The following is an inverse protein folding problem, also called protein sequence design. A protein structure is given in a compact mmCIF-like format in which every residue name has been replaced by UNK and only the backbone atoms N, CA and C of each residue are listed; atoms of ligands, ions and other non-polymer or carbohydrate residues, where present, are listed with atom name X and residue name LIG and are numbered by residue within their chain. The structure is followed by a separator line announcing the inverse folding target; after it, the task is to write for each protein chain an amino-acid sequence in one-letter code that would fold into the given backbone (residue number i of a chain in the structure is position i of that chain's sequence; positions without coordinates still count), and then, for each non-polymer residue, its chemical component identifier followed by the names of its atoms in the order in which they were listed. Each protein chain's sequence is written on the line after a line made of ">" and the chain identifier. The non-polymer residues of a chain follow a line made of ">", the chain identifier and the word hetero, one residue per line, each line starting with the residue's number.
data_IF_851668099905
#
_entry.id   IF_851668099905
#
_cell.length_a   1.000
_cell.length_b   1.000
_cell.length_c   1.000
_cell.angle_alpha   90.00
_cell.angle_beta   90.00
_cell.angle_gamma   90.00
#
_symmetry.space_group_name_H-M   'P 1'
#
loop_
_entity.id
_entity.type
_entity.pdbx_description
1 polymer ?
#
# COMPACT_ATOMS: atom_id res chain seq x y z
N UNK A 1 -35.08 7.12 -14.65
CA UNK A 1 -34.00 6.51 -14.43
C UNK A 1 -33.66 6.51 -12.75
N UNK A 2 -32.46 5.45 -12.52
CA UNK A 2 -32.53 5.51 -11.12
C UNK A 2 -32.27 6.34 -10.56
N UNK A 3 -32.27 6.57 -9.48
CA UNK A 3 -31.94 7.44 -8.27
C UNK A 3 -31.48 6.50 -6.80
N UNK A 4 -30.58 7.35 -6.31
CA UNK A 4 -29.78 7.16 -4.99
C UNK A 4 -30.04 8.47 -4.15
N UNK A 5 -29.61 7.58 -2.91
CA UNK A 5 -29.48 8.96 -1.91
C UNK A 5 -28.15 9.44 -1.75
N UNK A 6 -27.14 8.44 -2.13
CA UNK A 6 -25.78 8.19 -2.51
C UNK A 6 -24.86 7.75 -3.89
N UNK A 7 -24.18 8.57 -4.70
CA UNK A 7 -23.46 7.55 -5.62
C UNK A 7 -21.76 7.82 -4.86
N UNK A 8 -21.60 6.67 -5.27
CA UNK A 8 -19.52 6.39 -4.83
C UNK A 8 -19.25 5.95 -5.77
N UNK A 9 -17.99 6.73 -6.20
CA UNK A 9 -16.87 6.58 -7.75
C UNK A 9 -16.01 5.42 -7.07
N UNK A 10 -15.87 4.29 -7.56
CA UNK A 10 -14.76 3.87 -7.12
C UNK A 10 -15.10 2.78 -6.13
N UNK A 11 -14.65 1.51 -6.03
CA UNK A 11 -14.96 0.46 -5.54
C UNK A 11 -13.49 0.16 -4.57
N UNK A 12 -12.65 0.88 -3.95
CA UNK A 12 -11.59 0.88 -3.63
C UNK A 12 -11.35 1.11 -1.19
N UNK A 13 -10.91 1.30 -0.70
CA UNK A 13 -10.99 1.45 0.85
C UNK A 13 -11.92 2.83 0.91
N UNK A 14 -11.38 3.97 -0.07
CA UNK A 14 -12.42 5.42 0.00
C UNK A 14 -13.35 4.96 0.00
N UNK A 15 -14.06 4.42 -0.87
CA UNK A 15 -15.38 4.44 -1.36
C UNK A 15 -15.95 3.21 -0.53
N UNK A 16 -15.72 1.93 -0.40
CA UNK A 16 -16.16 1.29 0.76
C UNK A 16 -16.13 1.80 2.14
N UNK A 17 -14.92 2.56 2.50
CA UNK A 17 -15.38 3.61 3.73
C UNK A 17 -16.39 4.22 3.49
N UNK A 18 -16.30 5.45 2.63
CA UNK A 18 -18.04 6.03 3.08
C UNK A 18 -19.11 5.33 2.82
N UNK A 19 -19.14 3.99 1.85
CA UNK A 19 -20.50 3.29 2.29
C UNK A 19 -20.77 2.78 3.30
N UNK A 20 -19.57 2.63 4.23
CA UNK A 20 -19.43 2.12 5.83
C UNK A 20 -20.65 3.22 6.35
N UNK A 21 -19.91 4.05 6.52
CA UNK A 21 -20.17 5.31 7.15
C UNK A 21 -21.87 5.78 6.94
N UNK A 22 -21.85 6.00 5.59
CA UNK A 22 -23.21 5.86 4.91
C UNK A 22 -24.22 4.80 5.89
N UNK A 23 -23.84 3.85 5.79
CA UNK A 23 -24.62 2.61 6.35
C UNK A 23 -25.06 2.48 7.73
N UNK A 24 -23.87 3.34 8.29
CA UNK A 24 -24.17 3.55 9.76
C UNK A 24 -24.80 4.39 10.40
N UNK A 25 -25.05 5.62 9.41
CA UNK A 25 -25.80 6.42 9.65
C UNK A 25 -27.03 6.34 9.20
N UNK A 26 -27.35 5.52 8.14
CA UNK A 26 -29.05 5.66 7.66
C UNK A 26 -29.38 4.46 7.31
N UNK A 27 -28.40 3.16 7.93
CA UNK A 27 -29.07 1.58 7.44
C UNK A 27 -29.84 1.36 6.46
N UNK A 28 -30.92 0.66 6.60
CA UNK A 28 -31.56 0.21 5.28
C UNK A 28 -32.58 1.27 4.88
N UNK A 29 -32.92 2.38 5.33
CA UNK A 29 -33.60 3.67 5.04
C UNK A 29 -33.40 4.68 4.34
N UNK A 30 -31.76 4.42 3.83
CA UNK A 30 -31.51 5.03 2.41
C UNK A 30 -30.82 4.19 1.31
N UNK A 31 -30.61 4.29 0.16
CA UNK A 31 -29.66 3.65 -0.95
C UNK A 31 -28.88 4.42 -1.27
N UNK A 32 -27.45 3.43 -1.45
CA UNK A 32 -26.27 4.18 -1.82
C UNK A 32 -25.58 2.76 -2.91
N UNK A 33 -24.82 3.32 -4.09
CA UNK A 33 -24.95 2.69 -5.15
C UNK A 33 -23.08 2.76 -5.21
N UNK A 34 -22.20 1.73 -5.26
CA UNK A 34 -20.97 2.04 -5.70
C UNK A 34 -20.97 2.15 -6.69
N UNK A 35 -20.22 2.75 -7.45
CA UNK A 35 -19.57 2.18 -9.20
C UNK A 35 -18.37 1.96 -9.00
N UNK A 36 -17.73 0.75 -9.99
CA UNK A 36 -16.40 0.56 -10.50
C UNK A 36 -16.41 -0.35 -11.14
N UNK A 37 -15.03 0.65 -11.63
CA UNK A 37 -14.96 0.04 -13.37
C UNK A 37 -14.16 -1.50 -13.73
N UNK A 38 -13.80 -1.80 -12.52
CA UNK A 38 -13.09 -3.15 -12.69
C UNK A 38 -14.20 -4.38 -13.18
N UNK A 39 -13.64 -5.18 -12.85
CA UNK A 39 -14.54 -6.38 -13.21
C UNK A 39 -14.27 -6.88 -11.18
N UNK A 40 -13.57 -6.23 -10.60
CA UNK A 40 -13.28 -7.05 -9.17
C UNK A 40 -12.94 -5.62 -8.34
N UNK A 41 -13.64 -5.57 -7.03
CA UNK A 41 -13.69 -4.31 -6.09
C UNK A 41 -12.55 -4.58 -5.49
N UNK A 42 -12.25 -3.35 -4.75
CA UNK A 42 -10.67 -3.50 -3.38
C UNK A 42 -9.82 -2.51 -4.01
N UNK A 43 -10.01 -1.94 -5.20
CA UNK A 43 -8.83 -0.60 -5.75
C UNK A 43 -7.69 -1.29 -5.63
N UNK A 44 -6.44 -0.64 -5.01
CA UNK A 44 -5.10 -0.91 -5.01
C UNK A 44 -5.31 -2.56 -3.87
N UNK A 45 -6.05 -2.79 -3.09
CA UNK A 45 -6.17 -4.05 -2.56
C UNK A 45 -6.24 -5.53 -2.90
N UNK A 46 -6.70 -5.29 -4.66
CA UNK A 46 -6.81 -6.13 -5.31
C UNK A 46 -5.93 -7.40 -4.86
N UNK A 47 -6.27 -8.67 -5.07
CA UNK A 47 -5.00 -9.79 -5.21
C UNK A 47 -5.18 -10.43 -6.55
N UNK A 48 -3.97 -10.90 -6.99
CA UNK A 48 -3.59 -11.89 -7.91
C UNK A 48 -3.91 -13.33 -7.20
N UNK A 49 -4.64 -14.49 -7.67
CA UNK A 49 -4.55 -15.93 -7.50
C UNK A 49 -4.08 -16.83 -8.84
N UNK A 50 -3.42 -17.95 -8.17
CA UNK A 50 -2.36 -18.60 -9.19
C UNK A 50 -2.85 -19.97 -8.47
N UNK A 51 -3.07 -20.91 -9.70
CA UNK A 51 -3.27 -22.49 -8.84
C UNK A 51 -1.66 -23.03 -9.60
N UNK A 52 -1.05 -23.33 -8.62
CA UNK A 52 0.36 -23.89 -8.89
C UNK A 52 -0.02 -25.53 -8.44
N UNK A 53 0.01 -26.24 -9.28
CA UNK A 53 -0.25 -27.84 -9.21
C UNK A 53 -0.89 -28.21 -8.41
N UNK A 54 -2.31 -27.41 -8.45
CA UNK A 54 -3.34 -27.63 -7.77
C UNK A 54 -3.43 -26.71 -6.32
N UNK A 55 -2.41 -26.43 -5.66
CA UNK A 55 -2.55 -25.29 -5.07
C UNK A 55 -2.94 -23.92 -4.93
N UNK A 56 -3.92 -22.98 -4.41
CA UNK A 56 -4.33 -21.89 -4.42
C UNK A 56 -3.25 -20.79 -4.31
N UNK A 57 -2.99 -20.23 -4.08
CA UNK A 57 -2.08 -19.24 -3.79
C UNK A 57 -2.28 -17.80 -4.13
N UNK A 58 -2.28 -17.05 -3.52
CA UNK A 58 -2.95 -15.22 -3.37
C UNK A 58 -1.39 -14.40 -2.90
N UNK A 59 -1.32 -13.72 -3.79
CA UNK A 59 -0.81 -12.56 -3.64
C UNK A 59 -1.26 -10.88 -3.66
N UNK A 60 -0.53 -9.95 -3.31
CA UNK A 60 -1.49 -8.50 -3.57
C UNK A 60 -0.94 -7.89 -4.29
N UNK A 61 -1.47 -7.27 -4.69
CA UNK A 61 -1.25 -6.27 -5.81
C UNK A 61 -0.45 -4.76 -5.39
N UNK A 62 -1.12 -3.13 -5.36
CA UNK A 62 -0.54 -2.29 -4.62
C UNK A 62 -0.20 -2.19 -3.08
N UNK A 63 -1.43 -2.55 -2.77
CA UNK A 63 -2.13 -2.45 -1.26
C UNK A 63 -1.38 -3.83 -0.44
N UNK A 64 -0.56 -4.01 0.09
CA UNK A 64 0.01 -4.81 0.72
C UNK A 64 0.07 -4.75 2.38
N UNK A 65 0.41 -3.16 2.70
CA UNK A 65 0.79 -3.66 3.89
C UNK A 65 0.13 -3.01 4.98
N UNK A 66 -0.12 -3.58 6.47
CA UNK A 66 -0.82 -3.33 7.38
C UNK A 66 -0.83 -3.36 8.57
N UNK A 67 -0.92 -2.29 9.70
CA UNK A 67 -0.83 -2.60 11.15
C UNK A 67 -2.11 -2.74 11.76
N UNK A 68 -2.23 -3.81 12.65
CA UNK A 68 -3.29 -3.77 13.85
C UNK A 68 -3.49 -2.92 14.46
N UNK A 69 -4.77 -2.35 14.75
CA UNK A 69 -5.15 -0.80 15.51
C UNK A 69 -5.21 -1.96 16.88
N UNK A 70 -5.26 -0.76 18.20
CA UNK A 70 -5.29 -1.09 19.22
C UNK A 70 -6.49 -1.46 19.34
N UNK A 71 -7.31 -2.18 20.24
CA UNK A 71 -8.35 -2.58 20.66
C UNK A 71 -9.15 -2.02 21.20
N UNK A 72 -8.45 -0.93 22.31
CA UNK A 72 -8.81 -0.33 22.99
C UNK A 72 -8.65 1.56 22.86
N UNK A 73 -8.32 1.58 21.33
CA UNK A 73 -8.63 2.98 20.26
C UNK A 73 -10.09 2.72 20.12
N UNK A 74 -10.09 4.43 20.31
CA UNK A 74 -11.79 5.04 20.21
C UNK A 74 -11.85 5.00 18.38
N UNK A 75 -10.90 4.68 17.69
CA UNK A 75 -10.95 5.04 16.34
C UNK A 75 -11.41 4.48 15.33
N UNK A 76 -11.61 5.45 14.30
CA UNK A 76 -13.24 4.98 12.87
C UNK A 76 -12.48 3.51 12.58
N UNK A 77 -11.41 3.55 12.71
CA UNK A 77 -11.07 1.68 12.46
C UNK A 77 -10.90 0.71 13.20
N UNK A 78 -10.60 0.57 14.42
CA UNK A 78 -11.23 0.07 15.72
C UNK A 78 -12.74 -0.49 15.49
N UNK A 79 -13.34 0.65 15.26
CA UNK A 79 -14.64 0.65 15.28
C UNK A 79 -15.33 -0.19 14.32
N UNK A 80 -14.90 -0.27 12.86
CA UNK A 80 -14.66 -1.21 11.39
C UNK A 80 -14.24 -2.59 11.99
N UNK A 81 -12.91 -2.90 12.65
CA UNK A 81 -12.98 -3.86 13.07
C UNK A 81 -13.92 -4.39 14.28
N UNK A 82 -14.06 -4.29 14.48
CA UNK A 82 -15.24 -4.60 15.92
C UNK A 82 -16.77 -4.93 15.04
N UNK A 83 -16.91 -4.36 14.28
CA UNK A 83 -18.25 -4.25 13.98
C UNK A 83 -18.50 -4.97 12.82
N UNK A 84 -17.27 -5.22 11.94
CA UNK A 84 -17.36 -6.59 10.56
C UNK A 84 -16.47 -7.84 11.23
N UNK A 85 -16.17 -7.88 12.31
CA UNK A 85 -15.94 -8.87 13.34
C UNK A 85 -14.28 -9.07 12.53
N UNK A 86 -13.41 -8.30 12.00
CA UNK A 86 -11.86 -8.25 11.63
C UNK A 86 -11.05 -8.62 13.21
N UNK A 87 -10.00 -9.23 13.20
CA UNK A 87 -9.46 -9.80 14.75
C UNK A 87 -8.50 -9.06 14.96
N UNK A 88 -8.25 -8.28 15.89
CA UNK A 88 -7.14 -7.42 16.47
C UNK A 88 -5.74 -8.20 17.05
N UNK A 89 -5.78 -9.40 16.76
CA UNK A 89 -4.63 -10.18 17.04
C UNK A 89 -4.63 -11.24 15.91
N UNK A 90 -3.20 -11.84 15.30
CA UNK A 90 -2.87 -12.40 14.33
C UNK A 90 -1.44 -12.82 14.77
N UNK A 91 -1.43 -14.56 14.17
CA UNK A 91 -0.24 -15.31 14.71
C UNK A 91 0.49 -15.40 13.37
N UNK A 92 2.14 -15.01 13.28
CA UNK A 92 2.95 -15.49 12.19
C UNK A 92 2.69 -17.23 12.24
N UNK A 93 2.65 -17.72 10.64
CA UNK A 93 2.78 -19.15 10.52
C UNK A 93 4.37 -19.38 11.35
N UNK A 94 4.27 -20.50 11.95
CA UNK A 94 5.66 -21.01 12.56
C UNK A 94 6.77 -21.47 11.30
N UNK A 95 8.19 -21.06 11.69
CA UNK A 95 9.28 -21.40 10.11
C UNK A 95 8.88 -22.50 10.44
N UNK A 96 8.87 -22.96 8.97
CA UNK A 96 9.42 -24.39 8.50
C UNK A 96 11.10 -24.57 9.58
N UNK A 97 10.68 -25.92 9.89
CA UNK A 97 12.08 -26.62 10.26
C UNK A 97 13.18 -27.18 9.68
N UNK A 98 12.73 -27.12 8.18
CA UNK A 98 13.94 -27.56 7.02
C UNK A 98 14.00 -26.58 6.48
N UNK A 99 13.65 -25.12 7.14
CA UNK A 99 14.50 -24.05 6.76
C UNK A 99 15.52 -23.75 7.35
N UNK A 100 16.77 -23.73 7.68
CA UNK A 100 18.02 -23.37 8.79
C UNK A 100 19.25 -22.04 8.10
N UNK A 101 18.85 -22.05 7.31
CA UNK A 101 20.22 -21.35 6.96
C UNK A 101 19.77 -20.06 6.58
N UNK A 102 18.48 -19.17 6.79
CA UNK A 102 18.06 -18.18 6.53
C UNK A 102 16.96 -17.99 7.92
N UNK A 103 17.29 -16.12 7.98
CA UNK A 103 15.88 -15.66 9.02
C UNK A 103 15.34 -14.69 8.25
N UNK A 104 14.19 -14.91 8.29
CA UNK A 104 12.80 -14.48 7.71
C UNK A 104 12.52 -13.92 8.54
N UNK A 105 12.49 -12.29 7.63
CA UNK A 105 11.69 -11.36 8.40
C UNK A 105 10.16 -11.39 9.21
N UNK A 106 9.89 -10.89 9.92
CA UNK A 106 8.10 -10.31 9.89
C UNK A 106 7.51 -9.54 9.23
N UNK A 107 8.84 -8.64 9.98
CA UNK A 107 8.07 -7.37 9.32
C UNK A 107 8.67 -7.21 7.66
N UNK A 108 7.90 -6.20 6.72
CA UNK A 108 7.98 -6.16 5.02
C UNK A 108 9.29 -5.87 5.21
N UNK A 109 9.68 -4.46 5.93
CA UNK A 109 10.70 -3.82 5.36
C UNK A 109 12.08 -3.81 5.87
N UNK A 110 12.31 -4.30 7.11
CA UNK A 110 13.49 -3.91 8.32
C UNK A 110 14.70 -4.88 7.26
N UNK A 111 14.36 -6.23 6.52
CA UNK A 111 15.61 -6.53 5.82
C UNK A 111 15.85 -6.25 4.90
N UNK A 112 15.26 -5.25 3.70
CA UNK A 112 15.24 -4.41 2.78
C UNK A 112 15.75 -2.94 2.81
N UNK A 113 15.18 -2.44 3.72
CA UNK A 113 15.27 -0.96 4.04
C UNK A 113 16.72 -0.36 4.90
N UNK A 114 16.26 -1.46 5.82
CA UNK A 114 17.47 -1.13 7.03
C UNK A 114 18.37 -1.66 7.00
N UNK A 115 18.08 -2.87 6.18
CA UNK A 115 19.67 -4.22 6.37
C UNK A 115 19.93 -4.36 7.46
N UNK A 116 19.30 -4.80 8.30
CA UNK A 116 19.35 -4.99 9.98
C UNK A 116 20.23 -6.38 9.75
N UNK A 117 21.44 -6.69 10.82
CA UNK A 117 22.30 -7.73 10.64
C UNK A 117 21.63 -8.84 11.00
N UNK A 118 20.53 -8.74 11.71
CA UNK A 118 19.75 -10.06 11.90
C UNK A 118 19.20 -10.42 10.66
N UNK A 119 19.10 -9.83 9.85
CA UNK A 119 18.13 -10.74 8.51
C UNK A 119 19.29 -10.84 7.30
N UNK A 120 19.27 -12.03 6.41
CA UNK A 120 20.27 -12.05 5.55
C UNK A 120 20.00 -11.94 4.62
N UNK A 121 20.45 -10.64 4.09
CA UNK A 121 20.12 -9.98 2.76
C UNK A 121 20.94 -10.29 1.36
N UNK A 122 21.10 -10.40 0.61
CA UNK A 122 22.01 -10.58 -0.70
C UNK A 122 21.59 -9.32 -1.52
N UNK A 123 22.74 -8.92 -2.29
CA UNK A 123 22.55 -7.82 -3.65
C UNK A 123 23.15 -8.76 -4.73
N UNK A 124 22.31 -8.70 -5.74
CA UNK A 124 22.39 -9.02 -7.20
C UNK A 124 22.87 -8.19 -7.92
N UNK A 125 24.15 -8.16 -8.09
CA UNK A 125 25.08 -7.21 -9.04
C UNK A 125 24.90 -7.84 -10.54
N UNK A 126 24.18 -8.96 -10.82
CA UNK A 126 23.58 -8.76 -12.38
C UNK A 126 24.51 -10.66 -12.44
N UNK A 127 23.87 -11.12 -13.53
CA UNK A 127 23.90 -12.89 -14.22
C UNK A 127 25.49 -12.68 -14.64
N UNK A 128 26.13 -11.53 -15.39
CA UNK A 128 27.31 -11.47 -15.84
C UNK A 128 28.36 -10.83 -15.30
N UNK A 129 28.20 -10.70 -13.61
CA UNK A 129 29.17 -10.20 -12.56
C UNK A 129 30.27 -11.36 -12.17
N UNK A 130 31.17 -11.08 -11.94
CA UNK A 130 32.09 -12.32 -11.33
C UNK A 130 31.44 -12.73 -10.34
N UNK A 131 30.96 -12.04 -9.47
CA UNK A 131 30.04 -12.42 -8.03
C UNK A 131 28.81 -12.32 -8.22
N UNK A 132 27.79 -12.73 -8.90
CA UNK A 132 26.49 -12.61 -8.69
C UNK A 132 25.63 -11.92 -7.99
N UNK A 133 25.97 -12.63 -6.66
CA UNK A 133 25.50 -12.64 -5.23
C UNK A 133 26.89 -12.15 -4.21
N UNK A 134 26.24 -11.51 -3.63
CA UNK A 134 26.71 -10.45 -2.20
C UNK A 134 26.12 -10.73 -1.29
N UNK A 135 26.40 -11.94 -0.39
CA UNK A 135 25.24 -12.16 0.78
C UNK A 135 26.05 -10.82 1.95
N UNK A 136 24.80 -10.65 2.57
CA UNK A 136 25.12 -9.49 4.08
C UNK A 136 26.45 -8.91 3.84
N UNK A 137 26.07 -7.89 2.42
CA UNK A 137 27.30 -6.88 2.15
C UNK A 137 27.71 -5.72 3.25
N UNK A 138 26.03 -5.76 4.30
CA UNK A 138 26.52 -4.40 5.03
C UNK A 138 27.25 -5.01 6.72
N UNK A 139 27.35 -6.64 6.87
CA UNK A 139 28.12 -6.98 7.67
C UNK A 139 29.65 -6.68 7.80
N UNK A 140 30.15 -6.86 6.86
CA UNK A 140 31.65 -6.36 6.50
C UNK A 140 31.83 -5.00 5.63
N UNK A 141 30.90 -4.14 6.55
CA UNK A 141 30.59 -2.49 5.79
C UNK A 141 31.10 -2.40 4.61
N UNK A 142 30.27 -3.31 3.24
CA UNK A 142 30.68 -3.04 2.03
C UNK A 142 31.81 -3.59 1.40
N UNK A 143 32.59 -4.00 2.32
CA UNK A 143 34.11 -4.42 1.61
C UNK A 143 34.18 -5.43 0.48
N UNK A 144 33.58 -5.98 0.27
CA UNK A 144 33.00 -6.78 -0.71
C UNK A 144 32.33 -6.19 -2.38
N UNK A 145 31.95 -4.99 -2.05
CA UNK A 145 31.47 -4.87 -3.19
C UNK A 145 32.36 -4.21 -3.99
N UNK A 146 31.61 -3.77 -5.39
CA UNK A 146 32.57 -3.68 -6.57
C UNK A 146 32.09 -2.32 -7.05
N UNK A 147 32.27 -1.83 -5.93
CA UNK A 147 32.16 0.29 -6.03
C UNK A 147 33.39 0.42 -5.79
N UNK A 148 33.47 1.88 -6.16
CA UNK A 148 34.39 2.77 -5.77
C UNK A 148 34.53 3.12 -3.75
N UNK A 149 35.90 3.10 -3.40
CA UNK A 149 35.67 3.13 -2.12
C UNK A 149 35.00 4.43 -1.70
N UNK A 150 34.96 5.46 -1.92
CA UNK A 150 34.12 6.23 -1.66
C UNK A 150 32.58 6.33 -1.28
N UNK A 151 32.40 5.58 -2.51
CA UNK A 151 30.61 5.01 -2.08
C UNK A 151 30.56 4.56 -1.15
N UNK A 152 31.68 3.15 -0.84
CA UNK A 152 31.29 2.59 0.28
C UNK A 152 31.77 2.95 1.33
N UNK A 153 32.37 4.54 1.51
CA UNK A 153 32.38 5.44 2.29
C UNK A 153 31.68 6.21 2.97
N UNK A 154 30.87 6.99 1.86
CA UNK A 154 29.56 7.16 2.25
C UNK A 154 28.97 6.76 2.53
N UNK A 155 28.06 5.60 1.68
CA UNK A 155 27.31 4.77 2.54
C UNK A 155 27.32 4.49 4.01
N UNK A 156 28.30 3.80 4.28
CA UNK A 156 28.69 3.55 5.93
C UNK A 156 28.42 4.85 6.67
N UNK A 157 28.65 5.92 6.45
CA UNK A 157 28.34 7.18 6.93
C UNK A 157 27.16 7.49 7.08
N UNK A 158 26.39 7.70 5.99
CA UNK A 158 24.76 7.67 6.09
C UNK A 158 23.93 6.77 6.77
N UNK A 159 24.36 5.22 6.80
CA UNK A 159 24.10 4.48 7.99
C UNK A 159 24.19 4.86 9.36
N UNK A 160 25.20 4.94 9.33
CA UNK A 160 26.38 5.13 10.67
C UNK A 160 25.99 6.67 11.56
N UNK A 161 25.51 7.49 10.48
CA UNK A 161 25.78 8.61 10.68
C UNK A 161 24.13 9.35 12.03
N UNK A 162 25.16 9.89 13.45
CA UNK A 162 24.03 9.89 14.36
C UNK A 162 24.45 11.51 14.77
N UNK A 163 25.60 12.50 14.08
CA UNK A 163 25.38 13.79 14.04
C UNK A 163 24.76 14.45 13.57
N UNK A 164 23.89 15.52 14.70
CA UNK A 164 23.10 16.80 14.09
C UNK A 164 23.78 17.64 13.20
N UNK A 165 23.23 17.77 12.36
CA UNK A 165 23.65 18.41 11.30
C UNK A 165 22.85 19.90 11.36
N UNK A 166 22.24 20.05 11.89
CA UNK A 166 21.66 21.06 11.84
C UNK A 166 22.19 22.42 13.46
N UNK A 167 22.39 23.23 13.08
CA UNK A 167 22.67 24.44 14.53
C UNK A 167 21.86 25.42 14.09
N UNK A 168 20.18 25.33 14.93
CA UNK A 168 19.29 26.26 15.01
C UNK A 168 18.43 25.45 15.94
N UNK A 169 17.17 26.19 15.70
CA UNK A 169 15.95 25.82 16.74
C UNK A 169 14.26 25.55 15.96
N UNK A 170 14.93 25.44 14.88
CA UNK A 170 13.46 25.05 13.93
C UNK A 170 13.85 23.80 13.12
N UNK A 171 14.50 22.85 13.65
CA UNK A 171 14.78 22.14 12.87
C UNK A 171 13.61 21.45 11.68
N UNK A 172 12.67 20.70 12.14
CA UNK A 172 11.63 20.64 11.31
C UNK A 172 11.32 21.74 9.78
N UNK A 173 11.54 22.42 9.89
CA UNK A 173 11.22 23.98 9.26
C UNK A 173 12.72 23.66 8.02
N UNK A 174 13.41 23.40 9.17
CA UNK A 174 15.17 23.59 8.08
C UNK A 174 14.53 22.23 7.17
N UNK A 175 14.42 21.31 7.39
CA UNK A 175 14.42 20.18 7.05
C UNK A 175 13.66 19.84 5.63
N UNK A 176 12.27 20.71 5.98
CA UNK A 176 11.40 20.35 5.32
C UNK A 176 11.54 21.74 4.22
N UNK A 177 13.00 22.69 4.05
CA UNK A 177 12.90 23.87 3.19
C UNK A 177 13.57 22.90 1.68
N UNK A 178 14.06 21.73 2.12
CA UNK A 178 14.85 21.01 1.32
C UNK A 178 14.75 19.48 1.05
N UNK A 179 15.29 19.24 -0.44
CA UNK A 179 14.43 17.75 -0.32
C UNK A 179 15.84 16.53 0.46
N UNK A 180 15.28 15.54 0.33
CA UNK A 180 16.41 14.29 0.78
C UNK A 180 17.64 14.15 0.15
N UNK A 181 17.64 14.39 -1.19
CA UNK A 181 18.69 14.49 -1.83
C UNK A 181 19.69 15.97 -1.16
N UNK A 182 19.27 17.07 -1.56
CA UNK A 182 19.90 18.46 -1.23
C UNK A 182 20.60 18.04 0.11
N UNK A 183 20.08 17.61 1.06
CA UNK A 183 20.45 16.94 2.68
C UNK A 183 21.40 15.85 2.49
N UNK A 184 21.18 14.74 1.44
CA UNK A 184 22.73 14.35 1.57
C UNK A 184 24.26 14.36 0.70
N UNK A 185 23.36 15.52 -0.06
CA UNK A 185 24.76 16.04 -1.14
C UNK A 185 25.22 17.45 -0.75
N UNK A 186 24.47 18.44 -0.28
CA UNK A 186 24.62 19.26 0.01
C UNK A 186 25.70 19.59 1.02
N UNK A 187 24.45 18.96 2.53
CA UNK A 187 24.30 19.59 3.76
C UNK A 187 25.95 18.42 4.61
N UNK A 188 25.54 17.06 3.80
CA UNK A 188 26.17 16.42 4.25
C UNK A 188 27.49 16.13 3.72
N UNK A 189 27.55 16.46 1.99
CA UNK A 189 28.48 16.21 1.01
C UNK A 189 28.96 15.03 0.74
N UNK A 190 28.18 14.11 0.64
CA UNK A 190 27.93 12.48 0.16
C UNK A 190 27.98 12.69 -1.36
N UNK A 191 28.36 11.65 -1.43
CA UNK A 191 28.26 11.34 -3.47
C UNK A 191 27.01 11.37 -3.69
N UNK A 192 26.63 11.73 -5.24
CA UNK A 192 25.20 11.67 -5.72
C UNK A 192 25.06 10.04 -5.73
N UNK A 193 25.98 9.07 -6.03
CA UNK A 193 25.57 7.57 -5.63
C UNK A 193 25.22 7.14 -4.50
N UNK A 194 25.26 7.83 -3.76
CA UNK A 194 24.38 7.41 -2.45
C UNK A 194 22.97 7.99 -2.28
N UNK A 195 22.45 8.74 -3.53
CA UNK A 195 21.11 9.27 -3.21
C UNK A 195 20.56 8.40 -4.39
N UNK A 196 21.70 8.08 -5.84
CA UNK A 196 20.78 6.83 -6.10
C UNK A 196 20.82 5.40 -5.80
N UNK A 197 21.49 4.94 -4.87
CA UNK A 197 21.20 3.90 -3.68
C UNK A 197 19.63 4.29 -3.49
N UNK A 198 19.74 5.03 -2.43
CA UNK A 198 18.03 5.16 -1.86
C UNK A 198 17.36 5.57 -2.42
N UNK A 199 17.38 6.35 -3.97
CA UNK A 199 16.14 6.47 -4.70
C UNK A 199 15.00 5.37 -4.85
N UNK A 200 15.12 4.17 -5.20
CA UNK A 200 14.75 2.90 -5.22
C UNK A 200 13.92 2.73 -4.00
N UNK A 201 14.58 2.82 -2.41
CA UNK A 201 14.17 2.76 -1.46
C UNK A 201 12.65 3.66 -0.53
N UNK A 202 12.95 5.23 -1.59
CA UNK A 202 12.37 6.26 -1.59
C UNK A 202 11.15 5.99 -2.24
N UNK A 203 11.40 5.92 -3.62
CA UNK A 203 10.31 5.60 -4.13
C UNK A 203 9.06 4.34 -3.95
N UNK A 204 9.53 3.08 -3.49
CA UNK A 204 8.94 2.22 -2.80
C UNK A 204 7.99 2.26 -1.96
N UNK A 205 8.48 3.56 -0.88
CA UNK A 205 8.02 4.15 0.51
C UNK A 205 6.91 4.54 0.63
N UNK A 206 6.82 6.06 -0.37
CA UNK A 206 6.46 7.53 -0.80
C UNK A 206 5.98 7.25 -1.82
N UNK A 207 5.16 6.38 -2.88
CA UNK A 207 4.25 6.44 -3.85
C UNK A 207 5.32 7.18 -5.07
N UNK A 208 6.65 6.47 -5.77
CA UNK A 208 7.04 6.69 -6.49
C UNK A 208 7.75 7.73 -6.45
N UNK A 209 8.03 8.42 -6.04
CA UNK A 209 8.98 9.71 -5.98
C UNK A 209 10.22 9.45 -5.21
N UNK A 210 11.21 9.96 -5.81
CA UNK A 210 12.60 9.94 -5.56
C UNK A 210 13.26 10.83 -4.63
N UNK A 211 14.94 11.11 -4.10
CA UNK A 211 15.04 11.47 -3.28
C UNK A 211 14.86 13.51 -3.50
N UNK A 212 14.92 13.37 -4.83
CA UNK A 212 14.89 14.97 -5.54
C UNK A 212 13.39 15.56 -4.83
N UNK A 213 12.40 14.68 -4.40
CA UNK A 213 11.10 15.53 -4.66
C UNK A 213 10.95 15.38 -3.52
N UNK A 214 11.32 14.13 -2.21
CA UNK A 214 10.88 13.76 -0.96
C UNK A 214 11.40 14.73 0.02
N UNK A 215 10.91 15.51 0.59
CA UNK A 215 11.66 16.77 1.84
C UNK A 215 12.09 15.92 2.56
N UNK A 216 13.30 16.78 3.00
CA UNK A 216 14.07 16.10 4.10
C UNK A 216 13.43 15.75 5.08
N UNK A 217 12.65 16.49 6.15
CA UNK A 217 11.65 16.16 6.91
C UNK A 217 10.88 15.18 6.61
N UNK A 218 10.38 14.69 5.33
CA UNK A 218 9.70 13.65 5.20
C UNK A 218 10.43 12.02 5.15
N UNK A 219 11.56 12.70 4.43
CA UNK A 219 12.59 10.91 4.85
C UNK A 219 12.71 10.96 6.37
N UNK A 220 13.24 11.73 7.32
CA UNK A 220 13.13 11.76 8.75
C UNK A 220 11.99 11.09 9.16
N UNK A 221 10.66 11.48 8.93
CA UNK A 221 9.52 10.51 9.15
C UNK A 221 9.73 9.11 8.34
N UNK A 222 10.65 8.95 7.70
CA UNK A 222 10.73 7.45 7.33
C UNK A 222 11.72 6.82 8.24
N UNK A 223 12.21 7.50 8.62
CA UNK A 223 13.75 6.92 9.54
C UNK A 223 14.96 6.74 8.62
N UNK A 224 14.64 7.51 6.86
CA UNK A 224 15.81 7.35 6.22
C UNK A 224 17.41 7.68 6.57
N UNK A 225 18.27 6.90 6.59
CA UNK A 225 19.59 7.22 6.90
C UNK A 225 20.38 8.49 6.55
N UNK A 226 20.85 8.97 7.62
CA UNK A 226 21.17 10.23 7.87
C UNK A 226 20.61 11.62 7.75
N UNK A 227 19.03 11.21 8.80
CA UNK A 227 18.59 11.82 9.19
C UNK A 227 18.18 11.96 10.64
N UNK A 228 18.95 11.62 11.31
CA UNK A 228 18.80 11.59 13.40
C UNK A 228 18.14 10.88 13.53
N UNK A 229 17.04 9.91 13.08
CA UNK A 229 16.19 9.86 13.81
C UNK A 229 15.48 8.55 13.71
N UNK A 230 16.99 7.56 13.49
CA UNK A 230 17.22 5.77 13.93
C UNK A 230 16.20 5.49 14.96
N UNK A 231 14.95 4.68 14.30
CA UNK A 231 14.33 4.10 15.58
C UNK A 231 15.36 2.50 15.94
N UNK A 232 15.86 2.82 17.31
CA UNK A 232 16.55 1.86 18.01
C UNK A 232 15.14 1.22 17.64
N UNK A 233 15.07 -0.11 17.05
CA UNK A 233 14.27 -1.60 17.12
C UNK A 233 14.77 -1.99 18.60
N UNK A 234 13.72 -2.19 20.08
CA UNK A 234 13.89 -2.59 20.62
C UNK A 234 13.82 -3.94 20.79
N UNK A 235 14.57 -4.83 20.56
CA UNK A 235 13.74 -6.32 20.33
C UNK A 235 13.14 -6.69 22.19
N UNK A 236 13.22 -6.31 22.77
CA UNK A 236 12.45 -6.53 24.02
C UNK A 236 11.01 -6.55 24.06
N UNK A 237 10.53 -5.33 22.96
CA UNK A 237 8.93 -4.97 22.57
C UNK A 237 8.51 -6.76 21.54
N UNK A 238 7.45 -7.01 21.98
CA UNK A 238 6.59 -7.85 21.20
C UNK A 238 7.31 -7.44 19.42
N UNK A 239 7.30 -8.55 19.15
CA UNK A 239 7.32 -8.02 17.36
C UNK A 239 6.11 -7.48 16.63
N UNK A 240 4.78 -7.48 17.39
CA UNK A 240 3.73 -7.06 17.07
C UNK A 240 3.84 -5.66 17.76
N UNK A 241 4.60 -4.99 17.91
CA UNK A 241 4.07 -3.84 18.61
C UNK A 241 5.29 -2.68 17.77
N UNK A 242 5.52 -3.34 16.51
CA UNK A 242 6.69 -2.55 15.41
C UNK A 242 6.65 -3.39 14.43
N UNK A 243 6.17 -2.44 12.97
CA UNK A 243 6.68 -2.84 11.54
C UNK A 243 5.30 -3.02 11.12
N UNK A 244 5.49 -3.18 9.64
CA UNK A 244 4.36 -3.15 8.89
C UNK A 244 4.25 -4.74 8.25
N UNK A 245 3.06 -5.41 8.09
CA UNK A 245 3.18 -6.81 7.94
C UNK A 245 1.71 -7.17 6.43
N UNK A 246 1.85 -8.05 6.00
CA UNK A 246 0.81 -9.06 5.44
C UNK A 246 -0.19 -8.95 5.88
N UNK A 247 -1.31 -8.66 5.91
CA UNK A 247 -2.49 -9.00 6.07
C UNK A 247 -3.06 -10.89 5.45
N UNK A 248 -3.64 -11.37 6.46
CA UNK A 248 -3.72 -12.99 5.94
C UNK A 248 -4.54 -13.19 4.08
N UNK A 249 -4.06 -13.19 3.44
CA UNK A 249 -4.73 -13.29 1.69
C UNK A 249 -5.15 -11.88 1.68
N UNK A 250 -3.85 -10.60 2.11
CA UNK A 250 -3.39 -9.41 1.68
C UNK A 250 -4.73 -8.64 2.06
N UNK A 251 -4.78 -7.36 2.25
CA UNK A 251 -5.57 -6.02 2.71
C UNK A 251 -6.99 -6.19 1.59
N UNK A 252 -7.05 -7.36 0.59
CA UNK A 252 -8.56 -7.98 0.49
C UNK A 252 -9.13 -8.58 1.32
N UNK A 253 -7.94 -9.12 2.29
CA UNK A 253 -9.10 -9.67 3.35
C UNK A 253 -9.74 -8.69 4.20
N UNK A 254 -9.29 -7.60 4.44
CA UNK A 254 -9.78 -6.62 5.80
C UNK A 254 -11.35 -6.13 4.52
N UNK A 255 -10.83 -5.87 3.46
CA UNK A 255 -11.91 -5.33 2.28
C UNK A 255 -13.03 -6.00 2.30
N UNK A 256 -12.63 -7.57 2.70
CA UNK A 256 -14.19 -8.45 2.20
C UNK A 256 -14.56 -8.96 3.45
N UNK A 257 -14.39 -8.52 4.87
CA UNK A 257 -15.05 -8.43 5.90
C UNK A 257 -15.70 -7.14 5.77
N UNK A 258 -14.91 -6.30 5.35
CA UNK A 258 -16.75 -5.07 5.01
C UNK A 258 -17.89 -5.05 4.52
N UNK A 259 -17.10 -5.67 2.89
CA UNK A 259 -18.18 -6.40 2.05
C UNK A 259 -19.06 -7.33 2.85
N UNK A 260 -18.69 -8.38 3.24
CA UNK A 260 -19.41 -9.39 4.07
C UNK A 260 -20.70 -8.67 5.03
N UNK A 261 -20.46 -7.76 6.10
CA UNK A 261 -20.99 -6.74 6.82
C UNK A 261 -22.24 -6.37 6.13
N UNK A 262 -21.43 -5.14 4.82
CA UNK A 262 -22.54 -4.35 3.99
C UNK A 262 -23.31 -5.14 3.06
N UNK A 263 -22.90 -6.05 2.54
CA UNK A 263 -23.43 -6.84 1.65
C UNK A 263 -23.48 -8.33 1.46
N UNK A 264 -24.29 -8.82 2.87
CA UNK A 264 -23.66 -10.19 3.91
C UNK A 264 -23.45 -11.51 2.47
N UNK A 265 -24.73 -11.12 1.90
CA UNK A 265 -24.91 -12.39 0.45
C UNK A 265 -23.78 -12.81 -0.23
N UNK A 266 -23.04 -11.38 -0.41
CA UNK A 266 -22.17 -10.96 -1.83
C UNK A 266 -20.69 -12.17 -1.23
N UNK A 267 -20.87 -12.50 0.39
CA UNK A 267 -19.58 -13.91 0.26
C UNK A 267 -20.25 -14.65 0.75
N UNK A 268 -19.91 -16.30 0.29
CA UNK A 268 -20.79 -17.14 0.69
C UNK A 268 -20.53 -17.75 2.22
N UNK A 269 -20.85 -18.52 2.83
CA UNK A 269 -20.84 -19.01 3.94
C UNK A 269 -20.85 -18.03 5.62
N UNK A 270 -20.47 -18.55 6.48
CA UNK A 270 -20.96 -17.89 7.77
C UNK A 270 -19.67 -16.86 8.10
N UNK A 271 -20.24 -15.80 8.88
CA UNK A 271 -19.16 -14.92 9.48
C UNK A 271 -18.30 -15.53 10.19
N UNK A 272 -17.34 -16.30 9.69
CA UNK A 272 -15.87 -16.69 10.30
C UNK A 272 -14.84 -16.73 9.38
N UNK A 273 -13.46 -16.21 10.04
CA UNK A 273 -12.26 -15.59 9.32
C UNK A 273 -12.05 -16.17 8.07
N UNK A 274 -12.24 -17.47 8.17
CA UNK A 274 -11.40 -18.44 7.05
C UNK A 274 -12.47 -18.13 5.70
N UNK A 275 -13.77 -18.12 5.80
CA UNK A 275 -14.91 -18.31 4.90
C UNK A 275 -15.35 -16.92 4.63
N UNK A 276 -14.65 -15.76 5.28
CA UNK A 276 -14.72 -14.68 5.11
C UNK A 276 -13.30 -14.53 3.51
N UNK A 277 -12.19 -14.79 4.10
CA UNK A 277 -10.86 -14.78 3.47
C UNK A 277 -11.25 -15.40 2.10
N UNK A 278 -11.69 -16.46 2.50
CA UNK A 278 -11.29 -17.76 0.93
C UNK A 278 -12.65 -18.03 0.30
N UNK A 279 -13.50 -17.93 0.85
CA UNK A 279 -15.17 -18.10 -0.07
C UNK A 279 -14.92 -17.84 -0.97
N UNK A 280 -15.88 -18.35 -2.17
CA UNK A 280 -15.97 -17.62 -3.39
C UNK A 280 -17.14 -16.58 -3.27
N UNK A 281 -16.90 -15.23 -4.02
CA UNK A 281 -17.47 -14.14 -4.23
C UNK A 281 -19.09 -14.22 -5.25
N UNK A 282 -20.11 -14.13 -4.75
CA UNK A 282 -21.24 -14.00 -5.53
C UNK A 282 -20.95 -12.77 -5.92
N UNK A 283 -20.27 -12.32 -7.23
CA UNK A 283 -21.01 -11.03 -7.64
C UNK A 283 -21.82 -10.60 -7.81
N UNK A 284 -23.30 -11.41 -8.47
CA UNK A 284 -24.49 -11.11 -8.26
C UNK A 284 -25.34 -10.61 -7.31
N UNK A 285 -24.76 -10.95 -6.39
CA UNK A 285 -25.30 -10.41 -5.17
C UNK A 285 -25.16 -9.02 -4.54
N UNK A 286 -24.07 -7.93 -5.45
CA UNK A 286 -23.28 -6.67 -4.97
C UNK A 286 -24.44 -5.84 -5.42
N UNK A 287 -25.06 -6.07 -6.98
CA UNK A 287 -26.21 -4.98 -7.14
C UNK A 287 -27.68 -5.72 -7.30
N UNK A 288 -28.11 -6.22 -5.90
CA UNK A 288 -29.51 -6.42 -6.23
C UNK A 288 -30.49 -5.33 -5.23
N UNK A 289 -31.80 -5.06 -6.13
CA UNK A 289 -32.68 -4.06 -5.73
C UNK A 289 -32.97 -3.51 -4.16
N UNK A 290 -32.86 -4.91 -3.76
CA UNK A 290 -33.07 -4.93 -1.82
C UNK A 290 -31.80 -4.67 -1.20
N UNK A 291 -30.80 -4.43 -1.48
CA UNK A 291 -29.44 -3.68 -0.94
C UNK A 291 -29.48 -2.45 -0.84
N UNK A 292 -29.47 -2.03 0.65
CA UNK A 292 -29.04 -0.56 0.85
C UNK A 292 -27.77 -0.06 0.34
N UNK A 293 -27.14 -0.92 0.61
CA UNK A 293 -25.56 -0.47 -0.31
C UNK A 293 -25.29 -1.70 -1.43
N UNK A 294 -25.43 -1.28 -2.75
CA UNK A 294 -25.06 -1.86 -3.91
C UNK A 294 -23.80 -1.50 -4.20
N UNK A 295 -23.13 -2.35 -5.05
CA UNK A 295 -21.93 -1.80 -5.99
C UNK A 295 -22.09 -2.73 -7.72
N UNK A 296 -21.63 -1.99 -8.35
CA UNK A 296 -22.12 -2.30 -9.50
C UNK A 296 -20.38 -2.26 -10.11
N UNK A 297 -20.19 -3.38 -10.90
CA UNK A 297 -19.13 -3.46 -11.40
C UNK A 297 -18.85 -3.34 -12.97
N UNK A 298 -17.50 -3.17 -13.39
CA UNK A 298 -17.62 -3.11 -14.53
C UNK A 298 -18.44 -1.65 -15.39
N UNK A 299 -18.30 -1.00 -14.31
CA UNK A 299 -18.73 0.16 -14.79
C UNK A 299 -18.17 1.97 -14.52
N UNK A 300 -17.85 2.60 -15.67
CA UNK A 300 -16.91 3.35 -15.74
C UNK A 300 -17.80 5.06 -15.96
N UNK A 301 -17.65 5.44 -14.39
CA UNK A 301 -18.34 6.48 -14.22
C UNK A 301 -17.72 7.76 -15.25
N UNK A 302 -18.19 8.26 -16.49
CA UNK A 302 -17.61 9.16 -17.12
C UNK A 302 -18.30 10.90 -17.43
N UNK A 303 -18.83 11.24 -16.48
CA UNK A 303 -19.59 12.87 -16.50
C UNK A 303 -19.80 12.58 -15.03
N UNK A 304 -19.64 13.86 -13.84
CA UNK A 304 -20.52 13.78 -12.70
C UNK A 304 -21.26 15.45 -12.83
N UNK A 305 -22.00 16.01 -12.97
CA UNK A 305 -22.68 17.24 -12.78
C UNK A 305 -23.62 17.13 -12.21
N UNK A 306 -23.83 18.24 -11.34
CA UNK A 306 -25.28 19.16 -11.11
C UNK A 306 -26.30 19.09 -11.91
N UNK A 307 -27.42 18.84 -11.60
CA UNK A 307 -29.08 19.48 -11.94
C UNK A 307 -29.47 20.39 -12.25
N UNK A 308 -28.60 21.62 -13.08
CA UNK A 308 -28.70 23.08 -12.66
C UNK A 308 -27.52 23.77 -11.84
N UNK A 309 -28.00 24.82 -11.38
CA UNK A 309 -26.85 25.35 -10.38
C UNK A 309 -26.29 24.86 -9.32
N UNK A 310 -24.97 24.33 -9.29
CA UNK A 310 -24.77 23.56 -8.42
C UNK A 310 -25.05 24.28 -6.83
N UNK A 311 -25.29 25.32 -6.31
CA UNK A 311 -25.70 25.78 -5.04
C UNK A 311 -27.20 25.92 -4.75
N UNK A 312 -27.87 25.40 -5.71
CA UNK A 312 -29.63 25.31 -5.34
C UNK A 312 -30.11 24.13 -6.06
N UNK A 313 -28.97 23.38 -6.25
CA UNK A 313 -29.24 21.91 -6.73
C UNK A 313 -29.86 21.02 -6.32
N UNK A 314 -30.80 20.15 -5.76
CA UNK A 314 -31.23 18.74 -4.89
C UNK A 314 -30.54 17.77 -5.84
N UNK A 315 -29.93 17.70 -6.74
CA UNK A 315 -29.15 16.27 -7.72
C UNK A 315 -27.70 16.40 -8.15
N UNK A 316 -27.64 15.52 -8.11
CA UNK A 316 -25.89 15.51 -9.02
C UNK A 316 -26.80 14.17 -10.07
N UNK A 317 -25.95 14.35 -11.58
CA UNK A 317 -26.04 13.29 -12.74
C UNK A 317 -24.63 12.40 -12.78
N UNK A 318 -25.19 11.31 -12.71
CA UNK A 318 -23.76 10.40 -12.80
C UNK A 318 -24.24 9.81 -13.84
N UNK A 319 -23.41 10.34 -15.09
CA UNK A 319 -23.19 9.48 -16.38
C UNK A 319 -22.06 8.56 -16.50
N UNK A 320 -22.43 7.08 -16.20
CA UNK A 320 -21.68 6.34 -16.70
C UNK A 320 -21.71 5.29 -17.80
N UNK A 321 -21.01 4.53 -18.32
CA UNK A 321 -20.45 3.48 -19.93
C UNK A 321 -20.64 1.85 -18.59
N UNK A 322 -21.23 1.22 -19.29
CA UNK A 322 -21.45 -0.58 -19.00
C UNK A 322 -22.40 -1.26 -20.32
N UNK A 323 -21.51 -2.26 -20.58
CA UNK A 323 -22.07 -3.65 -21.12
C UNK A 323 -22.59 -2.09 -23.03
N UNK A 324 -21.55 -1.79 -23.58
CA UNK A 324 -21.30 -0.92 -24.85
C UNK A 324 -22.84 -0.19 -24.55
N UNK A 325 -22.91 0.66 -23.43
CA UNK A 325 -24.19 1.78 -23.35
C UNK A 325 -23.75 2.86 -22.53
N UNK A 326 -24.33 3.91 -22.94
CA UNK A 326 -24.27 5.20 -21.87
C UNK A 326 -25.38 5.27 -21.08
N UNK A 327 -24.94 5.38 -19.89
CA UNK A 327 -26.42 5.39 -18.48
C UNK A 327 -26.40 6.38 -17.95
N UNK A 328 -27.47 6.81 -17.53
CA UNK A 328 -27.42 8.06 -16.35
C UNK A 328 -28.06 7.58 -15.00
N UNK A 329 -28.02 8.07 -14.18
CA UNK A 329 -28.26 7.96 -12.59
C UNK A 329 -28.42 9.18 -12.16
N UNK A 330 -29.54 9.72 -11.02
CA UNK A 330 -29.36 10.63 -10.04
C UNK A 330 -29.48 10.24 -8.58
N UNK A 331 -28.77 11.00 -8.04
CA UNK A 331 -28.20 10.86 -6.96
C UNK A 331 -27.86 12.41 -5.94
N UNK A 332 -28.78 12.52 -5.14
CA UNK A 332 -28.39 13.61 -3.74
C UNK A 332 -27.25 14.00 -3.72
N UNK A 333 -26.37 13.09 -3.20
CA UNK A 333 -24.93 13.52 -3.29
C UNK A 333 -24.08 12.54 -4.02
N UNK A 334 -22.95 12.52 -4.24
CA UNK A 334 -21.18 12.11 -4.76
C UNK A 334 -20.59 12.00 -3.91
N UNK A 335 -19.63 10.89 -3.54
CA UNK A 335 -18.53 10.58 -3.26
C UNK A 335 -17.63 10.32 -4.28
N UNK A 336 -16.13 11.08 -4.30
CA UNK A 336 -15.52 10.77 -5.22
C UNK A 336 -14.41 9.74 -4.70
N UNK A 337 -14.44 8.49 -4.57
CA UNK A 337 -13.35 7.45 -3.68
C UNK A 337 -12.35 7.11 -4.87
N UNK A 338 -11.99 7.89 -5.78
CA UNK A 338 -11.19 7.54 -6.94
C UNK A 338 -10.00 8.96 -6.80
N UNK A 339 -8.96 8.63 -7.29
CA UNK A 339 -8.11 9.87 -7.45
C UNK A 339 -8.44 10.94 -8.30
N UNK A 340 -7.83 12.09 -7.70
CA UNK A 340 -8.11 13.48 -8.00
C UNK A 340 -7.66 13.31 -9.50
N UNK A 341 -6.93 12.98 -10.00
CA UNK A 341 -6.37 13.19 -11.67
C UNK A 341 -7.58 12.86 -12.53
N UNK A 342 -8.19 11.73 -11.86
CA UNK A 342 -9.15 11.27 -12.77
C UNK A 342 -10.46 11.97 -12.09
N UNK A 343 -11.00 12.43 -11.12
CA UNK A 343 -11.92 13.24 -10.54
C UNK A 343 -12.02 14.40 -11.09
N UNK A 344 -10.86 15.35 -11.78
CA UNK A 344 -10.76 16.67 -12.58
C UNK A 344 -11.41 16.27 -13.94
N UNK A 345 -11.02 15.13 -14.55
CA UNK A 345 -11.31 14.85 -15.54
C UNK A 345 -12.96 14.35 -15.92
N UNK A 346 -13.59 13.80 -15.33
CA UNK A 346 -15.55 13.59 -14.77
C UNK A 346 -15.78 14.40 -14.13
N UNK A 347 -15.79 15.38 -13.86
CA UNK A 347 -16.54 16.47 -12.59
C UNK A 347 -16.85 17.72 -13.90
N UNK A 348 -17.68 17.96 -14.41
CA UNK A 348 -18.04 18.59 -15.64
C UNK A 348 -18.20 20.44 -14.92
N UNK A 349 -18.78 20.62 -13.69
CA UNK A 349 -18.71 21.31 -12.77
C UNK A 349 -17.64 21.58 -11.99
N UNK A 350 -16.60 21.11 -11.84
CA UNK A 350 -15.66 21.38 -10.40
C UNK A 350 -15.23 22.81 -10.77
N UNK A 351 -15.39 23.62 -9.54
CA UNK A 351 -14.83 24.57 -9.11
C UNK A 351 -13.50 24.94 -9.69
N UNK A 352 -13.34 26.11 -10.50
CA UNK A 352 -11.64 26.37 -10.96
C UNK A 352 -10.92 25.67 -9.78
N UNK A 353 -10.84 26.71 -8.49
CA UNK A 353 -9.84 26.64 -7.87
C UNK A 353 -9.58 25.35 -7.01
N UNK A 354 -10.40 24.75 -7.12
CA UNK A 354 -10.15 22.84 -6.97
C UNK A 354 -9.39 22.57 -8.25
N UNK A 355 -10.08 23.09 -9.28
CA UNK A 355 -9.02 22.19 -10.54
C UNK A 355 -7.67 22.72 -10.51
N UNK A 356 -7.10 23.59 -10.13
CA UNK A 356 -6.30 24.45 -9.94
C UNK A 356 -5.20 23.51 -8.86
N UNK A 357 -6.38 23.46 -7.80
CA UNK A 357 -5.30 22.39 -6.85
C UNK A 357 -5.15 20.81 -6.98
N UNK A 358 -5.93 20.59 -7.97
CA UNK A 358 -5.33 19.05 -8.53
C UNK A 358 -4.59 19.13 -9.06
N UNK A 359 -4.49 20.00 -10.03
CA UNK A 359 -3.14 20.42 -10.45
C UNK A 359 -1.86 20.34 -10.01
N UNK A 360 -1.91 20.14 -8.92
CA UNK A 360 -0.53 20.20 -8.06
C UNK A 360 -0.16 18.86 -7.66
N UNK A 361 -0.60 18.04 -8.00
CA UNK A 361 -0.69 16.45 -7.22
C UNK A 361 -0.27 15.76 -8.42
N UNK A 362 1.19 15.00 -8.28
CA UNK A 362 1.62 13.88 -9.44
C UNK A 362 1.58 12.60 -9.01
N UNK A 363 1.08 11.86 -9.61
CA UNK A 363 1.25 10.56 -9.28
C UNK A 363 2.28 9.88 -9.84
N UNK A 364 3.14 9.27 -9.55
CA UNK A 364 4.28 8.32 -9.89
C UNK A 364 3.88 6.58 -9.75
N UNK A 365 3.63 6.03 -11.15
CA UNK A 365 3.99 5.09 -11.42
C UNK A 365 4.36 3.91 -10.28
N UNK A 366 4.04 2.52 -9.95
CA UNK A 366 4.45 1.83 -9.47
C UNK A 366 4.02 0.46 -9.82
N UNK A 367 5.27 -0.19 -10.84
CA UNK A 367 4.87 -1.64 -10.79
C UNK A 367 4.71 -2.75 -9.96
N UNK A 368 4.54 -3.51 -9.37
CA UNK A 368 3.98 -4.64 -8.75
C UNK A 368 4.05 -5.71 -9.54
N UNK A 369 5.37 -6.94 -9.25
CA UNK A 369 5.23 -8.52 -9.83
C UNK A 369 5.19 -9.22 -9.60
N UNK A 370 4.33 -9.71 -9.40
CA UNK A 370 4.19 -11.42 -8.30
C UNK A 370 4.47 -12.29 -9.66
N UNK A 371 5.17 -13.20 -8.96
CA UNK A 371 5.84 -14.23 -9.59
C UNK A 371 5.68 -15.60 -9.24
N UNK A 372 4.17 -16.67 -9.15
CA UNK A 372 4.43 -18.09 -8.42
C UNK A 372 5.42 -19.10 -8.86
N UNK A 373 6.44 -19.41 -7.36
CA UNK A 373 7.39 -20.69 -8.08
C UNK A 373 6.88 -21.66 -7.48
N UNK A 374 7.10 -22.78 -8.09
CA UNK A 374 6.83 -23.83 -7.10
C UNK A 374 7.91 -24.67 -6.12
N UNK A 375 9.21 -23.48 -5.80
CA UNK A 375 9.73 -23.72 -4.79
C UNK A 375 10.50 -22.23 -4.39
N UNK A 376 10.25 -22.38 -3.04
CA UNK A 376 11.49 -21.23 -3.06
C UNK A 376 12.45 -21.56 -1.97
N UNK A 377 13.24 -22.53 -1.80
CA UNK A 377 14.24 -23.15 -1.04
C UNK A 377 15.43 -22.57 -1.39
N UNK A 378 15.64 -22.62 -2.98
CA UNK A 378 16.56 -21.59 -3.54
C UNK A 378 17.43 -20.50 -2.79
N UNK A 379 16.60 -19.35 -2.15
CA UNK A 379 17.30 -18.80 -1.12
C UNK A 379 17.61 -19.16 -0.10
N UNK A 380 16.85 -20.18 0.51
CA UNK A 380 17.32 -20.75 1.46
C UNK A 380 19.24 -21.62 1.17
N UNK A 381 18.79 -22.43 0.02
CA UNK A 381 20.38 -22.40 -0.82
C UNK A 381 21.46 -21.08 -0.64
N UNK A 382 20.94 -20.32 -1.03
CA UNK A 382 21.86 -19.11 -1.26
C UNK A 382 22.18 -18.29 -0.29
N UNK A 383 21.43 -18.67 0.83
CA UNK A 383 21.54 -18.30 2.63
C UNK A 383 20.96 -16.57 2.85
N UNK A 384 20.02 -16.24 2.00
CA UNK A 384 19.39 -15.11 1.92
C UNK A 384 17.49 -15.04 1.72
N UNK A 385 16.95 -13.87 2.92
CA UNK A 385 15.76 -13.92 2.80
C UNK A 385 14.99 -12.85 2.25
N UNK A 386 15.70 -11.87 1.76
CA UNK A 386 15.69 -10.63 1.04
C UNK A 386 16.67 -10.26 0.03
N UNK A 387 16.45 -9.87 -1.04
CA UNK A 387 17.56 -9.37 -1.76
C UNK A 387 17.48 -7.66 -2.27
N UNK A 388 18.62 -7.21 -3.13
CA UNK A 388 18.40 -5.87 -3.72
C UNK A 388 18.93 -6.02 -5.22
N UNK A 389 18.05 -5.83 -6.17
CA UNK A 389 18.89 -5.67 -7.53
C UNK A 389 19.39 -4.39 -8.11
N UNK A 390 20.61 -4.65 -8.60
CA UNK A 390 21.25 -3.42 -9.24
C UNK A 390 20.96 -3.80 -10.42
N UNK A 391 21.16 -4.90 -10.93
CA UNK A 391 20.83 -4.94 -12.80
C UNK A 391 19.61 -5.73 -13.02
N UNK A 392 18.81 -5.17 -13.88
CA UNK A 392 17.35 -5.71 -14.61
C UNK A 392 16.81 -4.94 -14.13
N UNK A 393 15.58 -5.64 -13.92
CA UNK A 393 13.83 -5.09 -13.84
C UNK A 393 13.48 -5.43 -12.30
N UNK A 394 13.21 -4.47 -11.49
CA UNK A 394 12.56 -5.03 -10.29
C UNK A 394 14.29 -4.30 -9.61
N UNK A 395 13.88 -3.52 -8.05
CA UNK A 395 14.67 -3.27 -7.32
C UNK A 395 14.63 -4.06 -5.71
N UNK A 396 13.97 -5.08 -5.62
CA UNK A 396 13.94 -5.92 -4.18
C UNK A 396 12.78 -6.47 -4.47
N UNK A 397 13.25 -8.08 -3.33
CA UNK A 397 12.31 -8.80 -2.94
C UNK A 397 12.97 -8.99 -1.44
N UNK A 398 11.65 -9.81 -0.85
CA UNK A 398 11.95 -10.37 0.28
C UNK A 398 10.89 -11.98 0.47
N UNK A 399 11.09 -12.81 1.32
CA UNK A 399 10.41 -13.91 1.64
C UNK A 399 9.85 -12.90 2.51
N UNK A 400 8.32 -13.07 3.17
CA UNK A 400 7.94 -12.52 4.50
C UNK A 400 7.02 -14.13 5.21
N UNK A 401 6.77 -14.17 6.40
CA UNK A 401 5.84 -14.62 6.98
C UNK A 401 4.81 -14.74 6.77
N UNK A 402 3.60 -15.40 6.76
CA UNK A 402 2.18 -15.30 6.48
C UNK A 402 1.26 -15.00 7.70
N UNK A 403 0.63 -14.72 8.06
CA UNK A 403 -0.33 -14.48 9.48
C UNK A 403 -1.96 -15.32 9.00
N UNK A 404 -1.93 -15.62 10.38
CA UNK A 404 -3.34 -16.54 10.58
C UNK A 404 -4.39 -16.18 11.56
#
# INVERSE_FOLDING_TARGET
>A
SEEYDMVIIGGGFSGIGAAYEFYKKYGNKKKCLILENHPVFGGEAKLNEFDVDGYRIFAPQGSNDFGLPDENDNSLITEIYKKTGLPFKLKFIDKDPSISNVNTPLDNYYGVFWEEERYDTGYFMGKNATNPWIINPRKDRLARMPWPDKLKTDLNRAFDDKEDHFKGDKLDTWLDSMSYKDLLEKEMGFSPKVTEYFDPIVAISMGAVGCDVLSAYSARQLEMPGTEARYYYDSSKNDYDIGVFSYPGGNTGIFRHIIKYLIPKAIKGRKKFESILYNDIDFKALDRPENPISMRLNTTAIDIQHEGDAEESDHVNVTYYQDGKVKKIKARSVVMGIGGWVAQKIISDLPKPILRAYDQFYHGPILTVNVAVRNWRFLDKLGISSGRIFEGFGNFFSIRRPMI
#
